data_IF_383927327832
#
_entry.id   IF_383927327832
#
_cell.length_a   1.000
_cell.length_b   1.000
_cell.length_c   1.000
_cell.angle_alpha   90.00
_cell.angle_beta   90.00
_cell.angle_gamma   90.00
#
_symmetry.space_group_name_H-M   'P 1'
#
loop_
_entity.id
_entity.type
_entity.pdbx_description
1 polymer ?
#
# COMPACT_ATOMS: atom_id res chain seq x y z
N UNK A 1 -0.25 6.50 -3.89
CA UNK A 1 1.18 6.26 -3.69
C UNK A 1 1.96 6.84 -3.06
N UNK A 2 1.79 8.28 -3.04
CA UNK A 2 2.73 9.34 -1.94
C UNK A 2 1.81 9.37 -0.68
N UNK A 3 0.98 9.39 -0.38
CA UNK A 3 -0.07 9.17 0.38
C UNK A 3 0.50 7.78 0.86
N UNK A 4 0.37 6.53 -0.22
CA UNK A 4 0.96 5.43 0.56
C UNK A 4 1.72 5.21 1.32
N UNK A 5 2.92 5.72 0.91
CA UNK A 5 4.44 5.81 1.04
C UNK A 5 4.60 6.90 2.65
N UNK A 6 4.01 7.84 2.49
CA UNK A 6 3.89 8.36 3.62
C UNK A 6 2.90 8.16 4.93
N UNK A 7 1.88 7.17 4.62
CA UNK A 7 0.83 6.97 5.69
C UNK A 7 1.82 5.82 6.36
N UNK A 8 2.80 5.02 5.75
CA UNK A 8 4.13 3.91 6.00
C UNK A 8 5.14 4.25 7.18
N UNK A 9 4.69 6.25 7.14
CA UNK A 9 5.76 6.85 7.89
C UNK A 9 7.14 7.22 7.18
N UNK A 10 7.01 7.52 5.82
CA UNK A 10 8.36 7.85 4.64
C UNK A 10 8.14 8.77 4.30
N UNK A 11 8.65 9.64 4.55
CA UNK A 11 8.45 11.01 4.19
C UNK A 11 8.96 11.17 2.57
N UNK A 12 8.14 11.45 1.16
CA UNK A 12 8.57 11.02 -0.07
C UNK A 12 9.88 11.95 -0.46
N UNK A 13 9.92 12.81 -0.07
CA UNK A 13 10.71 13.81 -0.47
C UNK A 13 12.62 13.34 -0.04
N UNK A 14 12.52 12.50 1.09
CA UNK A 14 13.42 11.85 1.29
C UNK A 14 14.19 10.64 0.48
N UNK A 15 12.54 10.08 0.32
CA UNK A 15 12.53 9.04 -1.14
C UNK A 15 13.32 9.25 -2.48
N UNK A 16 12.92 10.65 -2.61
CA UNK A 16 13.62 11.30 -4.24
C UNK A 16 14.93 11.48 -3.84
N UNK A 17 15.31 12.10 -2.58
CA UNK A 17 16.86 12.55 -2.47
C UNK A 17 17.60 11.02 -2.56
N UNK A 18 17.31 9.61 -1.95
CA UNK A 18 17.54 8.72 -2.25
C UNK A 18 17.95 8.17 -3.29
N UNK A 19 16.48 8.15 -4.43
CA UNK A 19 16.60 8.21 -5.68
C UNK A 19 17.80 9.06 -6.25
N UNK A 20 17.81 10.00 -6.51
CA UNK A 20 19.28 11.13 -7.14
C UNK A 20 20.07 10.10 -6.48
N UNK A 21 20.45 9.76 -5.41
CA UNK A 21 21.99 9.59 -4.89
C UNK A 21 22.35 8.20 -5.71
N UNK A 22 21.50 7.06 -5.68
CA UNK A 22 21.33 5.97 -5.94
C UNK A 22 21.04 5.59 -7.06
N UNK A 23 20.42 6.14 -7.73
CA UNK A 23 19.23 5.53 -8.61
C UNK A 23 18.31 4.31 -9.45
N UNK A 24 17.87 4.31 -8.00
CA UNK A 24 17.28 3.07 -7.48
C UNK A 24 16.48 3.74 -6.22
N UNK A 25 15.55 2.42 -5.90
CA UNK A 25 14.34 3.03 -4.75
C UNK A 25 14.51 1.97 -3.99
N UNK A 26 14.65 2.56 -2.74
CA UNK A 26 14.84 1.02 -1.33
C UNK A 26 14.02 0.80 -1.15
N UNK A 27 14.26 -0.84 -0.93
CA UNK A 27 12.86 -1.66 -0.52
C UNK A 27 12.66 -1.54 0.43
N UNK A 28 13.68 -1.20 1.99
CA UNK A 28 13.30 -1.41 3.27
C UNK A 28 13.40 0.20 3.57
N UNK A 29 12.82 0.06 4.51
CA UNK A 29 13.00 1.74 5.60
C UNK A 29 12.75 1.45 7.23
N UNK A 30 13.97 1.58 7.54
CA UNK A 30 14.02 1.49 9.10
C UNK A 30 14.03 2.91 9.93
N UNK A 31 13.28 2.68 10.62
CA UNK A 31 13.21 4.17 11.78
C UNK A 31 13.49 3.67 13.55
N UNK A 32 14.40 4.51 13.80
CA UNK A 32 15.17 4.12 15.02
C UNK A 32 14.68 4.89 16.37
N UNK A 33 14.07 5.04 17.11
CA UNK A 33 13.60 5.95 17.98
C UNK A 33 13.22 7.21 17.91
N UNK A 34 12.63 7.34 16.72
CA UNK A 34 12.22 8.67 16.06
C UNK A 34 13.22 9.62 15.50
N UNK A 35 14.60 9.48 15.93
CA UNK A 35 15.49 10.11 15.62
C UNK A 35 16.65 9.68 14.20
N UNK A 36 16.73 8.53 14.00
CA UNK A 36 17.61 8.29 12.55
C UNK A 36 16.61 7.41 11.83
N UNK A 37 16.90 7.75 10.57
CA UNK A 37 16.14 6.98 9.50
C UNK A 37 17.38 6.62 8.38
N UNK A 38 16.78 5.36 7.86
CA UNK A 38 17.49 4.40 7.36
C UNK A 38 17.02 3.60 6.10
N UNK A 39 17.74 4.22 5.01
CA UNK A 39 16.99 2.76 3.38
C UNK A 39 18.29 2.04 3.33
N UNK A 40 17.19 0.99 3.04
CA UNK A 40 18.18 -0.19 2.02
C UNK A 40 17.68 -0.76 1.17
N UNK A 41 18.49 -0.92 -0.06
CA UNK A 41 18.15 -1.33 -1.58
C UNK A 41 17.82 -2.73 -1.22
N UNK A 42 18.38 -3.63 -0.40
CA UNK A 42 18.24 -5.05 -0.82
C UNK A 42 18.49 -5.09 0.65
N UNK A 43 18.32 -6.68 0.79
CA UNK A 43 18.18 -7.73 2.16
C UNK A 43 19.77 -7.80 2.87
N UNK A 44 20.78 -8.34 1.87
CA UNK A 44 22.20 -8.23 2.64
C UNK A 44 22.20 -7.05 3.17
N UNK A 45 22.55 -5.78 2.55
CA UNK A 45 22.44 -4.28 3.05
C UNK A 45 21.66 -4.10 4.39
N UNK A 46 20.60 -5.02 4.85
CA UNK A 46 19.67 -4.79 5.78
C UNK A 46 20.68 -5.90 6.99
N UNK A 47 20.64 -6.93 6.60
CA UNK A 47 21.32 -8.08 7.58
C UNK A 47 22.47 -7.64 7.52
N UNK A 48 23.31 -7.15 7.17
CA UNK A 48 24.80 -6.07 7.53
C UNK A 48 24.28 -5.34 8.47
N UNK A 49 23.47 -4.69 8.42
CA UNK A 49 23.33 -3.51 9.29
C UNK A 49 22.75 -4.26 10.69
N UNK A 50 22.11 -4.71 10.49
CA UNK A 50 21.21 -5.64 11.76
C UNK A 50 22.45 -6.46 12.55
N UNK A 51 22.80 -7.22 11.96
CA UNK A 51 24.54 -7.95 12.36
C UNK A 51 25.66 -7.19 13.04
N UNK A 52 25.37 -5.64 12.64
CA UNK A 52 26.52 -5.43 13.50
C UNK A 52 26.33 -4.67 14.60
N UNK A 53 24.79 -4.56 14.91
CA UNK A 53 24.64 -3.85 16.52
C UNK A 53 23.90 -4.73 17.56
N UNK A 54 24.02 -6.11 16.80
CA UNK A 54 23.77 -7.47 18.35
C UNK A 54 22.62 -7.89 18.66
N UNK A 55 21.51 -6.87 18.05
CA UNK A 55 20.02 -7.10 18.55
C UNK A 55 19.60 -8.35 18.10
N UNK A 56 19.49 -9.38 17.82
CA UNK A 56 18.12 -10.57 17.86
C UNK A 56 17.07 -9.57 17.04
N UNK A 57 16.69 -8.43 16.28
CA UNK A 57 15.41 -8.08 15.72
C UNK A 57 14.27 -8.97 15.73
N UNK A 58 13.45 -9.24 16.92
CA UNK A 58 12.58 -10.12 16.26
C UNK A 58 11.29 -8.78 15.91
N UNK A 59 11.56 -8.83 14.55
CA UNK A 59 10.88 -8.22 13.74
C UNK A 59 9.22 -8.26 13.85
N UNK A 60 8.93 -9.32 15.01
CA UNK A 60 7.51 -9.33 14.44
C UNK A 60 6.76 -8.72 16.14
N UNK A 61 7.49 -8.51 17.37
CA UNK A 61 7.08 -8.37 18.24
C UNK A 61 7.55 -6.72 18.43
N UNK A 62 5.97 -5.72 18.83
CA UNK A 62 5.88 -4.80 18.84
C UNK A 62 6.92 -4.32 20.25
N UNK A 63 6.85 -4.97 21.39
CA UNK A 63 7.39 -4.90 22.62
C UNK A 63 9.47 -5.17 22.96
N UNK A 64 10.05 -5.92 21.55
CA UNK A 64 11.02 -5.81 22.11
C UNK A 64 12.56 -4.98 21.21
N UNK A 65 11.51 -4.54 19.78
CA UNK A 65 12.98 -3.80 19.31
C UNK A 65 13.09 -2.29 19.22
N UNK A 66 14.04 -1.37 19.10
CA UNK A 66 13.92 -0.22 19.41
C UNK A 66 13.67 0.35 17.87
N UNK A 67 13.45 -0.19 16.67
CA UNK A 67 14.01 -0.48 15.32
C UNK A 67 12.00 -0.47 14.57
N UNK A 68 11.49 0.34 14.10
CA UNK A 68 10.68 -0.20 13.12
C UNK A 68 10.82 -0.18 11.55
N UNK A 69 10.85 -1.35 11.13
CA UNK A 69 10.99 -2.07 9.65
C UNK A 69 9.90 -1.65 9.27
N UNK A 70 9.84 -1.19 7.51
CA UNK A 70 9.08 -0.97 6.51
C UNK A 70 9.79 -1.60 5.24
N UNK A 71 8.76 -2.63 5.37
CA UNK A 71 9.09 -2.74 3.63
C UNK A 71 8.01 -1.92 2.74
N UNK A 72 9.01 -1.42 1.55
CA UNK A 72 8.39 -0.13 0.43
C UNK A 72 7.92 -1.62 -0.71
N UNK A 73 7.08 -2.45 -0.60
CA UNK A 73 6.53 -3.07 -1.29
C UNK A 73 5.99 -2.46 -3.07
N UNK A 74 5.66 -0.87 -3.11
CA UNK A 74 5.81 -0.19 -4.54
C UNK A 74 7.04 -0.47 -5.07
N UNK A 75 8.06 -0.28 -4.58
CA UNK A 75 9.10 -0.36 -5.38
C UNK A 75 8.98 -0.26 -6.79
N UNK A 76 8.60 -1.59 -6.87
CA UNK A 76 8.45 -1.92 -8.52
C UNK A 76 7.67 -0.98 -9.10
N UNK A 77 6.89 -0.58 -8.63
CA UNK A 77 5.81 0.65 -9.27
C UNK A 77 5.95 1.97 -9.73
N UNK A 78 7.29 2.68 -8.42
CA UNK A 78 7.97 3.63 -8.09
C UNK A 78 8.97 3.44 -8.96
N UNK A 79 9.43 2.50 -9.26
CA UNK A 79 10.86 2.69 -10.02
C UNK A 79 10.27 2.55 -11.73
N UNK A 80 9.34 1.90 -12.20
CA UNK A 80 8.72 1.89 -13.52
C UNK A 80 8.00 3.70 -14.00
N UNK A 81 7.38 4.25 -12.68
CA UNK A 81 7.40 5.75 -13.25
C UNK A 81 8.49 7.09 -13.33
N UNK A 82 9.67 6.59 -12.08
CA UNK A 82 10.86 6.87 -11.35
C UNK A 82 11.23 7.09 -13.73
N UNK A 83 11.88 5.78 -14.01
CA UNK A 83 12.16 5.41 -14.88
C UNK A 83 11.00 6.39 -16.43
N UNK A 84 9.70 6.55 -16.31
CA UNK A 84 9.25 7.04 -17.29
C UNK A 84 9.40 8.75 -16.95
N UNK A 85 9.39 8.80 -16.20
CA UNK A 85 9.58 10.61 -15.95
C UNK A 85 10.90 11.14 -16.18
N UNK A 86 12.47 9.85 -16.40
CA UNK A 86 13.55 9.84 -16.39
C UNK A 86 13.53 10.36 -18.70
N UNK A 87 12.45 9.24 -18.72
CA UNK A 87 12.59 9.55 -20.40
C UNK A 87 11.62 10.78 -20.65
N UNK A 88 11.04 11.09 -20.33
CA UNK A 88 10.47 12.73 -20.40
C UNK A 88 11.15 14.00 -20.03
N UNK A 89 12.53 13.53 -19.34
CA UNK A 89 13.74 14.10 -18.87
C UNK A 89 12.90 15.81 -18.01
N UNK A 90 12.00 14.49 -17.20
CA UNK A 90 11.63 15.26 -15.98
C UNK A 90 12.01 14.87 -14.59
N UNK A 91 12.42 15.97 -14.00
CA UNK A 91 13.04 15.31 -12.55
C UNK A 91 11.96 14.91 -11.73
N UNK A 92 11.81 13.76 -11.05
CA UNK A 92 10.86 13.47 -9.87
C UNK A 92 10.76 14.52 -8.56
N UNK A 93 11.23 15.47 -8.22
CA UNK A 93 11.13 16.98 -7.83
C UNK A 93 9.70 17.71 -8.12
N UNK A 94 9.88 17.46 -9.15
CA UNK A 94 9.32 18.54 -10.01
C UNK A 94 7.91 18.65 -9.17
N UNK A 95 7.54 17.04 -9.18
CA UNK A 95 5.95 16.84 -8.67
C UNK A 95 5.76 17.59 -7.45
N UNK A 96 6.66 18.45 -6.46
CA UNK A 96 6.07 19.16 -5.40
C UNK A 96 6.49 20.78 -5.84
N UNK A 97 6.90 21.20 -7.04
CA UNK A 97 6.90 22.32 -7.78
C UNK A 97 6.17 23.09 -8.00
N UNK A 98 5.87 24.20 -8.01
CA UNK A 98 4.52 24.73 -8.36
C UNK A 98 4.19 25.92 -9.53
N UNK A 99 3.86 24.95 -10.81
CA UNK A 99 4.49 24.77 -11.75
C UNK A 99 3.18 25.27 -12.65
N UNK A 100 2.09 24.76 -12.21
CA UNK A 100 1.06 24.67 -12.81
C UNK A 100 -0.24 25.78 -12.49
N UNK A 101 -1.02 26.06 -13.53
CA UNK A 101 -1.82 27.62 -13.21
C UNK A 101 -3.25 26.75 -13.72
N UNK A 102 -4.47 27.16 -13.51
CA UNK A 102 -6.05 27.15 -13.64
C UNK A 102 -5.90 28.15 -14.70
N UNK A 103 -6.83 27.51 -16.09
CA UNK A 103 -6.78 28.90 -16.72
C UNK A 103 -8.33 29.85 -16.00
N UNK A 104 -8.71 29.23 -14.94
CA UNK A 104 -9.75 30.21 -14.16
C UNK A 104 -8.86 31.29 -13.43
N UNK A 105 -7.92 30.81 -12.55
CA UNK A 105 -6.90 31.65 -11.26
C UNK A 105 -5.50 31.76 -12.09
N UNK A 106 -5.19 32.64 -12.80
CA UNK A 106 -3.69 33.29 -13.28
C UNK A 106 -2.61 33.15 -12.45
N UNK A 107 -3.25 33.72 -11.11
CA UNK A 107 -2.28 34.70 -9.67
C UNK A 107 -1.92 33.01 -9.01
N UNK A 108 -2.93 32.18 -8.85
CA UNK A 108 -2.15 30.78 -7.83
C UNK A 108 -1.65 29.83 -8.55
N UNK A 109 -0.54 29.39 -8.41
CA UNK A 109 0.63 28.23 -9.06
C UNK A 109 0.92 27.54 -8.13
N UNK A 110 0.29 26.00 -8.32
CA UNK A 110 0.08 24.49 -8.00
C UNK A 110 1.46 23.67 -8.52
N UNK A 111 1.41 23.01 -7.49
CA UNK A 111 2.12 21.63 -7.89
C UNK A 111 1.37 20.93 -8.38
N UNK A 112 1.69 19.29 -9.30
CA UNK A 112 1.14 18.73 -9.70
C UNK A 112 0.26 17.85 -8.99
N UNK A 113 0.85 17.64 -7.47
CA UNK A 113 -0.05 17.24 -6.07
C UNK A 113 -1.18 17.76 -5.54
N UNK A 114 -0.93 19.51 -5.60
CA UNK A 114 -2.03 19.79 -5.18
C UNK A 114 -3.17 19.89 -6.54
N UNK A 115 -2.56 20.05 -7.68
CA UNK A 115 -3.88 20.24 -8.68
C UNK A 115 -4.37 18.88 -9.04
N UNK A 116 -3.83 17.74 -8.83
CA UNK A 116 -4.26 16.87 -8.75
C UNK A 116 -5.80 16.14 -7.29
N UNK A 117 -5.14 16.80 -6.56
CA UNK A 117 -6.22 17.03 -5.71
C UNK A 117 -7.55 17.65 -5.72
N UNK A 118 -6.97 19.14 -6.64
CA UNK A 118 -8.46 20.47 -6.62
C UNK A 118 -9.05 19.59 -7.74
N UNK A 119 -8.45 18.92 -8.69
CA UNK A 119 -9.04 18.20 -9.90
C UNK A 119 -10.37 16.82 -9.56
N UNK A 120 -9.66 16.15 -8.67
CA UNK A 120 -10.22 15.13 -7.85
C UNK A 120 -11.48 15.58 -7.17
N UNK A 121 -11.15 17.22 -6.36
CA UNK A 121 -12.31 17.25 -5.65
C UNK A 121 -13.47 17.95 -6.50
N UNK A 122 -13.15 18.80 -7.60
CA UNK A 122 -13.93 19.17 -8.69
C UNK A 122 -14.83 17.96 -9.01
N UNK A 123 -13.71 16.94 -9.52
CA UNK A 123 -14.83 16.13 -10.21
C UNK A 123 -15.53 14.48 -9.17
N UNK A 124 -15.63 15.13 -7.53
CA UNK A 124 -16.21 14.74 -6.70
C UNK A 124 -17.41 15.68 -6.70
N UNK A 125 -17.86 16.59 -6.81
CA UNK A 125 -18.67 17.84 -6.75
C UNK A 125 -19.96 17.48 -7.69
N UNK A 126 -19.67 16.92 -8.48
CA UNK A 126 -21.10 16.19 -9.32
C UNK A 126 -21.48 14.67 -8.77
N UNK A 127 -20.92 13.66 -7.97
CA UNK A 127 -21.22 12.54 -8.43
C UNK A 127 -21.64 12.15 -6.82
N UNK A 128 -22.68 12.13 -6.92
CA UNK A 128 -23.48 11.35 -5.70
C UNK A 128 -22.99 9.62 -6.40
N UNK A 129 -22.45 8.87 -4.88
CA UNK A 129 -22.11 7.66 -4.63
C UNK A 129 -22.68 7.21 -3.42
N UNK A 130 -23.91 6.09 -3.83
CA UNK A 130 -24.61 5.22 -3.32
C UNK A 130 -23.70 3.83 -2.53
N UNK A 131 -23.17 3.17 -1.14
CA UNK A 131 -22.72 2.29 -0.93
C UNK A 131 -23.97 1.52 -0.11
N UNK A 132 -24.30 0.33 -0.43
CA UNK A 132 -25.00 -1.03 -0.33
C UNK A 132 -23.98 -1.31 0.66
N UNK A 133 -24.58 -1.52 1.94
CA UNK A 133 -24.17 -1.73 3.02
C UNK A 133 -24.39 -3.74 3.22
N UNK A 134 -25.64 -3.80 3.23
CA UNK A 134 -26.21 -5.53 2.80
C UNK A 134 -26.99 -5.03 1.40
N UNK A 135 -28.16 -6.26 1.19
CA UNK A 135 -28.59 -6.40 -0.01
C UNK A 135 -30.30 -6.13 0.24
N UNK A 136 -30.60 -5.81 1.61
CA UNK A 136 -32.05 -5.48 1.69
C UNK A 136 -31.19 -3.97 1.40
N UNK A 137 -30.80 -3.18 1.38
CA UNK A 137 -30.56 -1.94 0.92
C UNK A 137 -30.76 -1.46 -0.58
N UNK A 138 -31.04 -2.63 -1.44
CA UNK A 138 -30.95 -2.32 -2.98
C UNK A 138 -32.82 -2.76 -3.32
N UNK A 139 -32.93 -2.41 -4.49
CA UNK A 139 -34.36 -2.58 -4.79
C UNK A 139 -34.53 -3.41 -5.51
N UNK A 140 -35.44 -4.32 -5.40
CA UNK A 140 -35.27 -5.83 -5.81
C UNK A 140 -35.15 -6.11 -7.64
N UNK A 141 -35.16 -4.67 -8.56
CA UNK A 141 -35.29 -4.75 -9.50
C UNK A 141 -33.08 -4.73 -9.77
N UNK A 142 -33.09 -3.79 -9.38
CA UNK A 142 -31.29 -3.75 -9.27
C UNK A 142 -30.49 -4.96 -8.48
N UNK A 143 -31.01 -5.97 -7.50
CA UNK A 143 -30.25 -7.21 -7.10
C UNK A 143 -30.94 -8.41 -8.17
N UNK A 144 -32.08 -7.97 -9.12
CA UNK A 144 -32.11 -8.98 -10.50
C UNK A 144 -30.99 -8.76 -11.34
N UNK A 145 -31.31 -7.38 -11.68
CA UNK A 145 -29.92 -7.08 -12.90
C UNK A 145 -28.43 -7.01 -12.52
N UNK A 146 -28.33 -6.84 -11.22
CA UNK A 146 -26.86 -7.08 -10.79
C UNK A 146 -26.49 -8.52 -10.81
N UNK A 147 -26.86 -9.50 -9.62
CA UNK A 147 -26.66 -10.30 -9.19
C UNK A 147 -27.49 -11.92 -9.35
N UNK A 148 -28.60 -11.34 -9.63
CA UNK A 148 -29.26 -12.41 -10.38
C UNK A 148 -29.38 -13.02 -11.67
N UNK A 149 -29.59 -12.33 -12.12
CA UNK A 149 -29.74 -12.40 -14.22
C UNK A 149 -28.68 -13.41 -14.80
N UNK A 150 -28.91 -14.39 -15.20
CA UNK A 150 -28.02 -15.41 -15.70
C UNK A 150 -26.83 -14.34 -16.53
N UNK A 151 -27.00 -13.54 -17.42
CA UNK A 151 -26.89 -12.73 -18.52
C UNK A 151 -25.19 -12.33 -17.61
N UNK A 152 -25.56 -11.58 -16.76
CA UNK A 152 -24.98 -10.19 -15.51
C UNK A 152 -24.26 -10.61 -14.41
N UNK A 153 -24.86 -12.30 -13.79
CA UNK A 153 -24.23 -12.61 -12.39
C UNK A 153 -22.85 -12.96 -12.61
N UNK A 154 -22.46 -12.70 -11.36
CA UNK A 154 -21.03 -13.42 -11.57
C UNK A 154 -20.97 -14.13 -10.31
N UNK A 155 -20.98 -15.93 -10.90
CA UNK A 155 -20.81 -16.58 -9.57
C UNK A 155 -19.51 -16.97 -9.55
N UNK A 156 -18.75 -17.47 -8.33
CA UNK A 156 -17.81 -18.32 -8.16
C UNK A 156 -17.98 -19.70 -7.67
N UNK A 157 -17.11 -20.77 -8.51
CA UNK A 157 -17.47 -22.16 -7.66
C UNK A 157 -16.15 -22.34 -6.74
N UNK A 158 -16.85 -22.44 -5.54
CA UNK A 158 -15.90 -22.95 -4.67
C UNK A 158 -15.62 -24.85 -4.75
N UNK A 159 -14.08 -24.76 -4.62
CA UNK A 159 -13.21 -26.37 -4.94
C UNK A 159 -12.48 -26.29 -4.21
N UNK A 160 -12.44 -27.44 -3.48
CA UNK A 160 -11.43 -28.12 -2.28
C UNK A 160 -10.32 -29.16 -2.96
N UNK A 161 -8.94 -28.22 -3.39
CA UNK A 161 -8.01 -28.74 -3.90
C UNK A 161 -7.24 -30.21 -2.81
N UNK A 162 -7.29 -29.51 -1.42
CA UNK A 162 -6.48 -30.40 -0.75
C UNK A 162 -7.42 -30.38 0.82
N UNK A 163 -8.08 -31.53 0.89
CA UNK A 163 -8.81 -31.47 2.10
C UNK A 163 -8.43 -31.50 3.48
N UNK A 164 -7.01 -32.20 3.49
CA UNK A 164 -5.91 -32.28 5.41
C UNK A 164 -6.21 -30.90 5.29
N UNK A 165 -5.05 -29.70 4.64
CA UNK A 165 -5.34 -28.60 4.66
C UNK A 165 -5.78 -27.24 4.79
N UNK A 166 -7.09 -27.74 4.53
CA UNK A 166 -8.84 -27.15 4.54
C UNK A 166 -8.86 -27.04 5.73
N UNK A 167 -9.18 -28.64 6.25
CA UNK A 167 -9.56 -29.05 8.01
C UNK A 167 -8.83 -27.69 8.71
N UNK A 168 -7.48 -27.99 8.46
CA UNK A 168 -6.05 -27.28 9.36
C UNK A 168 -6.42 -25.47 9.85
N UNK A 169 -6.87 -25.06 8.26
CA UNK A 169 -6.88 -23.69 8.72
C UNK A 169 -8.24 -23.26 8.77
N UNK A 170 -9.28 -24.48 8.57
CA UNK A 170 -10.69 -24.46 9.34
C UNK A 170 -10.71 -24.26 11.20
N UNK A 171 -9.99 -25.46 11.17
CA UNK A 171 -9.83 -25.71 12.84
C UNK A 171 -8.95 -24.13 13.57
N UNK A 172 -7.65 -23.57 12.79
CA UNK A 172 -7.10 -22.73 13.22
C UNK A 172 -8.21 -21.82 13.55
N UNK A 173 -8.85 -20.90 12.21
CA UNK A 173 -9.30 -20.07 12.18
C UNK A 173 -10.85 -20.21 12.75
N UNK A 174 -11.26 -21.45 12.81
CA UNK A 174 -12.71 -21.13 13.41
C UNK A 174 -13.22 -21.95 14.33
N UNK A 175 -12.05 -22.28 15.09
CA UNK A 175 -11.64 -23.57 16.15
C UNK A 175 -11.59 -22.89 17.55
N UNK A 176 -11.98 -23.29 18.88
CA UNK A 176 -11.85 -22.56 20.18
C UNK A 176 -10.89 -22.02 20.63
N UNK A 177 -9.56 -22.07 20.20
CA UNK A 177 -8.80 -22.14 20.34
C UNK A 177 -7.95 -20.80 20.04
N UNK A 178 -7.80 -19.76 20.64
CA UNK A 178 -7.49 -18.24 20.88
C UNK A 178 -6.16 -17.75 19.93
N UNK A 179 -4.93 -18.58 20.75
CA UNK A 179 -4.00 -18.37 20.30
C UNK A 179 -3.24 -18.51 18.91
N UNK A 180 -4.14 -19.84 18.51
CA UNK A 180 -3.40 -20.20 17.10
C UNK A 180 -4.11 -18.97 16.33
N UNK A 181 -5.31 -18.68 16.27
CA UNK A 181 -6.05 -17.82 15.34
C UNK A 181 -5.26 -16.29 15.68
N UNK A 182 -4.69 -15.97 17.12
CA UNK A 182 -3.90 -15.01 16.59
C UNK A 182 -2.61 -14.83 16.45
N UNK A 183 -1.79 -16.14 16.55
CA UNK A 183 -0.53 -16.00 15.67
C UNK A 183 -0.81 -15.84 14.20
N UNK A 184 -1.80 -16.83 13.56
CA UNK A 184 -2.00 -16.97 11.87
C UNK A 184 -2.40 -15.56 11.52
N UNK A 185 -3.18 -14.91 12.40
CA UNK A 185 -3.76 -13.34 11.99
C UNK A 185 -2.77 -12.60 12.27
N UNK A 186 -1.61 -12.54 12.59
CA UNK A 186 -0.73 -11.25 13.44
C UNK A 186 0.56 -11.59 11.98
N UNK A 187 0.71 -12.95 11.60
CA UNK A 187 1.62 -13.30 10.60
C UNK A 187 1.17 -13.15 9.31
N UNK A 188 0.00 -13.59 8.94
CA UNK A 188 -0.67 -13.19 7.40
C UNK A 188 -1.32 -11.49 6.91
N UNK A 189 -2.21 -11.06 8.36
CA UNK A 189 -2.84 -9.94 7.98
C UNK A 189 -2.48 -8.84 7.22
N UNK A 190 -0.60 -8.44 7.02
CA UNK A 190 -0.17 -7.92 5.59
C UNK A 190 -0.34 -8.25 4.51
N UNK A 191 -0.20 -9.56 4.68
CA UNK A 191 -0.29 -10.14 3.01
C UNK A 191 -1.68 -10.54 2.42
N UNK A 192 -2.65 -10.48 2.97
CA UNK A 192 -3.68 -10.29 2.67
C UNK A 192 -4.06 -9.52 1.04
N UNK A 193 -3.85 -8.44 1.16
CA UNK A 193 -3.72 -7.42 0.02
C UNK A 193 -3.04 -8.36 -1.52
N UNK A 194 -2.55 -9.16 -1.30
CA UNK A 194 -1.12 -9.61 -2.34
C UNK A 194 -1.50 -11.02 -2.75
N UNK A 195 -2.30 -11.56 -2.45
CA UNK A 195 -2.60 -13.22 -2.51
C UNK A 195 -2.63 -13.82 -4.10
N UNK A 196 -3.06 -12.99 -4.82
CA UNK A 196 -3.66 -12.85 -5.84
C UNK A 196 -2.77 -12.35 -7.11
N UNK A 197 -1.45 -12.02 -6.88
CA UNK A 197 -0.19 -11.42 -7.57
C UNK A 197 0.59 -12.60 -8.60
#
# INVERSE_FOLDING_TARGET
>A
MIKTVENKGINFKKLIEFYNKNDKIPAYYLKYKNREEYFFEDDNRLSEFLGKEGEEIDLFSDEKSDYKMVEIYEKSHIEKIFKKLKELKISPAKIFEKIFIFKNNEEERYSLVEMFEILKEKGKKSLSIQRYKGLGEMNPIQLWETTMAPEKRILKRVTIEDAVKAEEIFTTLMGDAVEPRREFIERFAREVKNLDI
#
